data_IF_654882263732
#
_entry.id   IF_654882263732
#
_cell.length_a   1.000
_cell.length_b   1.000
_cell.length_c   1.000
_cell.angle_alpha   90.00
_cell.angle_beta   90.00
_cell.angle_gamma   90.00
#
_symmetry.space_group_name_H-M   'P 1'
#
loop_
_entity.id
_entity.type
_entity.pdbx_description
1 polymer ?
#
# COMPACT_ATOMS: atom_id res chain seq x y z
N UNK A 1 -15.64 -21.78 0.89
CA UNK A 1 -15.41 -20.12 1.49
C UNK A 1 -14.17 -19.49 1.98
N UNK A 2 -13.27 -20.17 2.47
CA UNK A 2 -11.65 -20.31 2.53
C UNK A 2 -11.27 -19.71 1.63
N UNK A 3 -11.07 -20.17 0.40
CA UNK A 3 -10.76 -20.17 -1.18
C UNK A 3 -10.76 -19.06 -1.70
N UNK A 4 -12.11 -18.40 -1.26
CA UNK A 4 -13.03 -17.21 -1.98
C UNK A 4 -11.95 -16.14 -0.98
N UNK A 5 -12.06 -15.92 0.00
CA UNK A 5 -10.98 -15.37 0.95
C UNK A 5 -9.63 -15.09 0.91
N UNK A 6 -9.52 -16.28 0.66
CA UNK A 6 -7.40 -16.36 -0.03
C UNK A 6 -7.46 -15.94 -1.16
N UNK A 7 -8.71 -16.02 -2.45
CA UNK A 7 -7.91 -15.34 -3.52
C UNK A 7 -8.39 -13.74 -3.23
N UNK A 8 -9.38 -13.07 -2.47
CA UNK A 8 -9.92 -12.27 -2.46
C UNK A 8 -8.74 -11.05 -1.70
N UNK A 9 -7.84 -11.60 -0.58
CA UNK A 9 -6.77 -11.65 0.16
C UNK A 9 -5.94 -11.23 -1.02
N UNK A 10 -5.25 -12.60 -1.90
CA UNK A 10 -4.32 -11.97 -2.80
C UNK A 10 -4.46 -10.83 -3.74
N UNK A 11 -5.48 -10.88 -4.57
CA UNK A 11 -5.81 -9.69 -5.54
C UNK A 11 -5.61 -8.07 -4.93
N UNK A 12 -6.07 -8.06 -3.54
CA UNK A 12 -5.71 -6.35 -3.12
C UNK A 12 -4.44 -6.19 -2.58
N UNK A 13 -3.77 -7.70 -2.26
CA UNK A 13 -2.17 -7.52 -2.26
C UNK A 13 -1.73 -6.78 -3.63
N UNK A 14 -2.42 -7.26 -4.59
CA UNK A 14 -2.07 -7.08 -6.30
C UNK A 14 -1.47 -6.28 -6.53
N UNK A 15 -2.74 -5.62 -6.10
CA UNK A 15 -3.77 -3.85 -6.33
C UNK A 15 -2.53 -2.96 -5.53
N UNK A 16 -2.36 -3.35 -4.52
CA UNK A 16 -1.69 -2.47 -3.36
C UNK A 16 0.23 -2.57 -3.88
N UNK A 17 0.58 -3.64 -4.53
CA UNK A 17 1.36 -3.67 -4.91
C UNK A 17 1.94 -3.16 -6.25
N UNK A 18 0.95 -3.06 -7.06
CA UNK A 18 1.17 -2.08 -8.46
C UNK A 18 0.94 -0.74 -8.07
N UNK A 19 0.15 -0.30 -7.34
CA UNK A 19 0.48 1.18 -6.71
C UNK A 19 1.43 1.26 -6.37
N UNK A 20 2.14 0.68 -5.84
CA UNK A 20 3.63 0.79 -4.88
C UNK A 20 4.47 1.18 -5.55
N UNK A 21 4.45 0.49 -6.84
CA UNK A 21 5.54 0.10 -8.00
C UNK A 21 5.29 1.12 -8.74
N UNK A 22 3.72 1.70 -8.94
CA UNK A 22 4.08 3.28 -10.23
C UNK A 22 4.23 4.17 -9.01
N UNK A 23 3.53 4.23 -8.58
CA UNK A 23 3.98 5.49 -7.17
C UNK A 23 5.55 5.78 -6.60
N UNK A 24 5.76 4.89 -5.84
CA UNK A 24 7.55 4.59 -6.12
C UNK A 24 8.54 4.62 -7.76
N UNK A 25 7.87 4.37 -8.77
CA UNK A 25 8.73 4.29 -9.30
C UNK A 25 8.96 5.71 -10.26
N UNK A 26 7.55 6.65 -10.39
CA UNK A 26 6.80 8.16 -10.91
C UNK A 26 7.97 8.88 -9.62
N UNK A 27 7.75 8.75 -8.38
CA UNK A 27 8.70 9.84 -7.63
C UNK A 27 9.75 9.63 -7.56
N UNK A 28 10.64 8.34 -7.89
CA UNK A 28 12.11 8.25 -7.28
C UNK A 28 12.84 8.54 -8.76
N UNK A 29 12.45 8.19 -10.06
CA UNK A 29 13.22 8.12 -11.14
C UNK A 29 12.32 9.01 -12.28
N UNK A 30 11.30 9.97 -11.67
CA UNK A 30 10.40 10.30 -12.98
C UNK A 30 9.80 9.51 -13.80
N UNK A 31 10.42 9.94 -15.22
CA UNK A 31 10.07 9.46 -16.65
C UNK A 31 11.22 8.50 -17.30
N UNK A 32 12.22 8.53 -16.32
CA UNK A 32 13.35 7.73 -16.84
C UNK A 32 14.31 7.03 -15.72
N UNK A 33 14.34 5.49 -16.21
CA UNK A 33 14.75 4.61 -15.35
C UNK A 33 16.38 4.63 -16.31
N UNK A 34 17.54 5.08 -15.23
CA UNK A 34 19.23 4.50 -15.68
C UNK A 34 19.40 3.16 -15.61
N UNK A 35 20.36 2.39 -16.31
CA UNK A 35 20.44 0.62 -16.77
C UNK A 35 20.27 0.23 -15.41
N UNK A 36 21.39 1.20 -14.31
CA UNK A 36 21.76 1.17 -12.97
C UNK A 36 20.89 2.61 -11.99
N UNK A 37 20.65 1.78 -10.53
CA UNK A 37 20.05 2.41 -9.76
C UNK A 37 21.23 3.02 -8.52
N UNK A 38 20.93 5.00 -8.71
CA UNK A 38 22.40 5.35 -8.32
C UNK A 38 21.75 5.06 -6.98
N UNK A 39 22.70 5.94 -5.63
CA UNK A 39 22.54 5.45 -4.26
C UNK A 39 21.30 6.05 -4.18
N UNK A 40 21.22 7.27 -4.36
CA UNK A 40 19.84 8.55 -4.22
C UNK A 40 18.89 7.64 -4.68
N UNK A 41 18.48 6.94 -5.35
CA UNK A 41 17.48 6.07 -6.34
C UNK A 41 17.04 5.08 -5.51
N UNK A 42 18.24 4.25 -4.90
CA UNK A 42 17.82 3.20 -3.96
C UNK A 42 17.31 3.83 -2.95
N UNK A 43 18.19 4.91 -2.03
CA UNK A 43 17.56 5.81 -0.67
C UNK A 43 16.01 5.75 -0.98
N UNK A 44 15.75 6.65 -1.54
CA UNK A 44 14.48 6.91 -2.70
C UNK A 44 13.39 6.03 -2.47
N UNK A 45 13.85 5.03 -3.27
CA UNK A 45 12.84 4.04 -3.37
C UNK A 45 12.87 3.05 -2.06
N UNK A 46 13.48 2.42 -1.21
CA UNK A 46 13.28 1.99 0.28
C UNK A 46 12.52 3.15 0.92
N UNK A 47 12.69 4.21 0.89
CA UNK A 47 12.07 4.99 1.69
C UNK A 47 10.61 5.24 1.40
N UNK A 48 10.21 5.44 0.01
CA UNK A 48 8.99 5.30 -0.78
C UNK A 48 8.18 4.30 -0.35
N UNK A 49 8.98 3.07 -0.79
CA UNK A 49 7.91 1.72 -0.52
C UNK A 49 7.55 1.66 1.51
N UNK A 50 8.54 2.03 2.46
CA UNK A 50 8.28 1.77 3.44
C UNK A 50 7.27 2.79 3.92
N UNK A 51 7.12 3.73 3.72
CA UNK A 51 5.94 5.02 4.13
C UNK A 51 4.73 4.84 2.94
N UNK A 52 4.91 3.58 2.16
CA UNK A 52 3.47 3.87 1.57
C UNK A 52 3.01 2.72 1.83
N UNK A 53 3.79 0.95 2.52
CA UNK A 53 3.09 0.38 3.10
C UNK A 53 2.96 0.67 4.78
N UNK A 54 3.53 1.39 5.31
CA UNK A 54 3.16 2.21 6.64
C UNK A 54 1.76 2.90 6.74
N UNK A 55 1.99 4.02 5.50
CA UNK A 55 0.71 4.26 5.45
C UNK A 55 -0.54 3.85 4.96
N UNK A 56 -0.44 2.71 4.48
CA UNK A 56 -1.47 1.53 4.28
C UNK A 56 -2.03 0.67 5.34
N UNK A 57 -1.02 0.73 6.40
CA UNK A 57 -1.03 -0.06 7.70
C UNK A 57 -2.45 0.46 8.51
N UNK A 58 -1.23 2.29 8.75
CA UNK A 58 -2.20 3.09 9.36
C UNK A 58 -3.41 3.49 9.02
N UNK A 59 -3.78 4.08 7.52
CA UNK A 59 -5.44 3.92 7.42
C UNK A 59 -6.32 2.87 7.28
N UNK A 60 -5.40 1.46 7.20
CA UNK A 60 -6.67 0.44 7.03
C UNK A 60 -6.62 0.15 8.81
N UNK A 61 -6.29 0.22 9.82
CA UNK A 61 -6.27 0.49 11.37
C UNK A 61 -7.32 1.34 11.77
N UNK A 62 -7.03 2.60 11.11
CA UNK A 62 -8.23 3.72 11.61
C UNK A 62 -9.53 3.30 10.83
N UNK A 63 -9.54 2.69 9.53
CA UNK A 63 -10.55 2.65 9.05
C UNK A 63 -11.95 1.51 9.38
N UNK A 64 -10.85 0.29 9.74
CA UNK A 64 -11.76 -0.71 10.90
C UNK A 64 -11.98 0.04 12.06
N UNK A 65 -11.09 0.74 12.63
CA UNK A 65 -11.76 1.50 14.07
C UNK A 65 -13.56 2.12 13.85
N UNK A 66 -13.03 2.75 12.81
CA UNK A 66 -14.13 3.65 12.50
C UNK A 66 -15.48 2.91 11.79
N UNK A 67 -15.22 2.05 11.32
CA UNK A 67 -16.18 1.28 10.66
C UNK A 67 -16.97 0.28 12.04
N UNK A 68 -16.11 -0.30 13.13
CA UNK A 68 -16.50 -0.60 14.16
C UNK A 68 -17.27 -0.07 15.07
N UNK A 69 -17.07 1.26 15.50
CA UNK A 69 -17.77 2.63 15.65
C UNK A 69 -19.09 3.13 15.63
N UNK A 70 -19.08 2.69 14.02
CA UNK A 70 -20.33 3.14 13.07
C UNK A 70 -21.31 2.02 13.70
N UNK A 71 -21.10 0.54 13.60
CA UNK A 71 -21.70 -0.39 13.72
C UNK A 71 -22.11 -0.58 15.23
N UNK A 72 -21.20 0.19 15.91
CA UNK A 72 -21.86 0.37 17.50
C UNK A 72 -23.04 1.26 17.72
N UNK A 73 -23.07 2.23 16.68
CA UNK A 73 -24.12 3.29 17.40
C UNK A 73 -25.15 2.83 16.33
N UNK A 74 -25.51 2.10 15.46
CA UNK A 74 -26.44 1.36 14.73
C UNK A 74 -27.67 0.75 15.63
N UNK A 75 -26.86 0.33 16.76
CA UNK A 75 -27.89 -0.70 17.67
C UNK A 75 -28.89 -0.34 18.75
N UNK A 76 -28.85 1.52 18.55
CA UNK A 76 -30.15 1.59 19.45
C UNK A 76 -31.40 2.33 18.95
#
# INVERSE_FOLDING_TARGET
MEDAQNALGMMIYQILNNQVRKTCFEKCFGQKFSEQMGKNEQICLAKCMDRMYEAHTIVTKASTEIAQNLSVDSNF
#
